data_IF_042734563935
#
_entry.id   IF_042734563935
#
_cell.length_a   1.000
_cell.length_b   1.000
_cell.length_c   1.000
_cell.angle_alpha   90.00
_cell.angle_beta   90.00
_cell.angle_gamma   90.00
#
_symmetry.space_group_name_H-M   'P 1'
#
loop_
_entity.id
_entity.type
_entity.pdbx_description
1 polymer ?
#
# COMPACT_ATOMS: atom_id res chain seq x y z
N UNK A 1 13.54 1.91 10.78
CA UNK A 1 12.59 1.73 11.81
C UNK A 1 12.70 0.52 12.28
N UNK A 2 13.56 0.65 13.63
CA UNK A 2 13.62 -0.88 14.84
C UNK A 2 12.61 -1.67 14.48
N UNK A 3 11.69 -1.46 15.05
CA UNK A 3 10.60 -1.93 15.16
C UNK A 3 10.01 -2.95 14.39
N UNK A 4 10.14 -2.63 13.06
CA UNK A 4 9.48 -3.57 11.84
C UNK A 4 10.61 -4.38 12.18
N UNK A 5 12.07 -4.19 12.11
CA UNK A 5 13.25 -5.39 11.83
C UNK A 5 12.91 -6.17 13.02
N UNK A 6 12.54 -6.04 14.14
CA UNK A 6 12.25 -6.40 15.30
C UNK A 6 11.14 -8.01 14.87
N UNK A 7 10.01 -7.07 14.29
CA UNK A 7 8.62 -7.74 14.02
C UNK A 7 9.10 -8.70 12.74
N UNK A 8 9.70 -8.18 12.24
CA UNK A 8 9.62 -9.43 11.06
C UNK A 8 11.18 -10.81 11.58
N UNK A 9 11.77 -10.52 12.23
CA UNK A 9 12.55 -11.70 13.42
C UNK A 9 13.56 -11.91 12.45
N UNK A 10 14.09 -13.17 12.40
CA UNK A 10 14.84 -14.09 11.76
C UNK A 10 14.37 -14.46 10.61
N UNK A 11 15.11 -14.23 9.42
CA UNK A 11 14.39 -14.69 7.88
C UNK A 11 14.86 -15.78 8.14
N UNK A 12 15.84 -16.60 8.40
CA UNK A 12 16.32 -18.02 8.15
C UNK A 12 15.65 -19.36 9.06
N UNK A 13 14.62 -18.67 9.93
CA UNK A 13 14.30 -19.76 10.64
C UNK A 13 13.01 -20.15 10.24
N UNK A 14 12.53 -21.51 9.68
CA UNK A 14 11.51 -21.81 8.87
C UNK A 14 10.17 -21.97 9.40
N UNK A 15 10.07 -21.71 10.90
CA UNK A 15 8.65 -21.77 11.50
C UNK A 15 8.64 -19.60 11.32
N UNK A 16 9.21 -19.41 11.22
CA UNK A 16 8.91 -17.44 10.86
C UNK A 16 7.86 -17.26 9.85
N UNK A 17 6.86 -16.58 10.35
CA UNK A 17 5.94 -15.96 9.39
C UNK A 17 6.54 -14.91 8.49
N UNK A 18 7.62 -14.07 8.76
CA UNK A 18 8.22 -13.75 7.43
C UNK A 18 9.53 -13.88 6.80
N UNK A 19 9.68 -15.48 6.55
CA UNK A 19 11.16 -16.13 6.64
C UNK A 19 11.15 -15.94 5.22
N UNK A 20 12.34 -15.92 4.47
CA UNK A 20 12.63 -15.45 3.27
C UNK A 20 14.17 -15.72 3.02
N UNK A 21 13.98 -16.43 2.08
CA UNK A 21 15.91 -16.45 1.36
C UNK A 21 16.37 -15.75 -0.05
N UNK A 22 15.76 -14.68 -0.33
CA UNK A 22 16.52 -14.46 -1.83
C UNK A 22 15.62 -13.26 -1.64
N UNK A 23 16.28 -11.68 -2.41
CA UNK A 23 15.40 -11.07 -2.27
C UNK A 23 15.49 -10.77 -4.41
N UNK A 24 14.13 -11.10 -5.73
CA UNK A 24 14.39 -10.90 -6.64
C UNK A 24 14.30 -9.70 -7.24
N UNK A 25 14.50 -9.42 -8.22
CA UNK A 25 14.55 -8.25 -8.89
C UNK A 25 13.45 -9.03 -10.18
N UNK A 26 12.32 -7.85 -10.37
CA UNK A 26 11.39 -7.98 -11.62
C UNK A 26 11.30 -6.60 -12.86
N UNK A 27 12.39 -6.27 -13.25
CA UNK A 27 12.47 -4.80 -13.09
C UNK A 27 11.96 -4.97 -14.73
N UNK A 28 11.34 -3.85 -15.14
CA UNK A 28 10.96 -3.24 -16.38
C UNK A 28 12.15 -3.17 -16.94
N UNK A 29 11.79 -4.12 -18.92
CA UNK A 29 12.80 -3.63 -19.87
C UNK A 29 14.24 -4.85 -19.25
N UNK A 30 13.65 -5.85 -18.20
CA UNK A 30 13.96 -7.28 -18.42
C UNK A 30 13.39 -8.35 -19.67
N UNK A 31 14.36 -8.49 -20.05
CA UNK A 31 13.81 -9.95 -20.76
C UNK A 31 12.73 -11.16 -20.11
N UNK A 32 12.73 -10.61 -18.93
CA UNK A 32 12.15 -11.98 -17.98
C UNK A 32 11.81 -11.32 -17.29
N UNK A 33 11.30 -9.71 -17.59
CA UNK A 33 10.25 -8.64 -16.82
C UNK A 33 8.62 -9.83 -16.86
N UNK A 34 8.36 -9.63 -15.60
CA UNK A 34 6.65 -9.91 -15.47
C UNK A 34 5.54 -9.18 -14.99
N UNK A 35 5.00 -8.43 -15.87
CA UNK A 35 3.97 -7.51 -14.96
C UNK A 35 3.25 -7.73 -14.09
N UNK A 36 3.08 -9.53 -13.90
CA UNK A 36 1.91 -9.62 -12.42
C UNK A 36 2.81 -9.96 -11.30
N UNK A 37 4.19 -9.29 -11.12
CA UNK A 37 5.23 -10.28 -10.32
C UNK A 37 5.81 -8.43 -9.36
N UNK A 38 5.67 -8.31 -8.43
CA UNK A 38 6.40 -6.88 -7.59
C UNK A 38 7.51 -6.92 -8.64
N UNK A 39 8.20 -5.59 -8.75
CA UNK A 39 9.65 -5.28 -9.14
C UNK A 39 10.64 -5.58 -8.47
N UNK A 40 10.70 -5.58 -7.08
CA UNK A 40 10.93 -6.09 -5.79
C UNK A 40 10.52 -6.94 -5.17
N UNK A 41 10.99 -7.94 -4.71
CA UNK A 41 10.35 -9.25 -3.62
C UNK A 41 11.05 -10.44 -3.48
N UNK A 42 10.69 -10.34 -2.15
CA UNK A 42 11.46 -11.55 -1.27
C UNK A 42 11.06 -12.91 -1.72
N UNK A 43 11.16 -14.31 -2.02
CA UNK A 43 11.03 -15.35 -2.33
C UNK A 43 11.47 -16.10 -1.43
N UNK A 44 10.60 -17.04 -0.74
CA UNK A 44 11.02 -18.38 -0.67
C UNK A 44 10.94 -19.47 -1.36
N UNK A 45 12.62 -20.56 -1.30
CA UNK A 45 12.74 -21.53 -2.38
C UNK A 45 12.05 -23.12 -1.69
N UNK A 46 11.80 -22.80 -0.79
CA UNK A 46 10.99 -24.20 -0.21
C UNK A 46 9.97 -24.47 -1.45
N UNK A 47 9.11 -23.25 -1.00
CA UNK A 47 7.59 -23.28 -2.03
C UNK A 47 7.61 -22.15 -2.76
N UNK A 48 8.82 -21.79 -3.18
CA UNK A 48 8.70 -20.98 -4.52
C UNK A 48 7.56 -19.90 -4.21
N UNK A 49 6.92 -19.32 -3.12
CA UNK A 49 6.14 -18.23 -2.84
C UNK A 49 6.73 -16.91 -2.75
N UNK A 50 6.25 -15.96 -2.88
CA UNK A 50 6.30 -14.78 -2.48
C UNK A 50 6.67 -14.24 -1.09
N UNK A 51 7.47 -14.19 -0.22
CA UNK A 51 7.31 -14.14 1.12
C UNK A 51 6.34 -13.20 1.84
N UNK A 52 5.86 -13.04 3.36
CA UNK A 52 5.10 -12.70 3.25
C UNK A 52 6.07 -10.98 3.80
N UNK A 53 5.74 -9.98 3.95
CA UNK A 53 5.81 -8.85 4.13
C UNK A 53 5.66 -7.80 4.94
N UNK A 54 6.04 -6.67 5.66
CA UNK A 54 4.94 -5.76 6.64
C UNK A 54 5.60 -4.15 6.01
N UNK A 55 4.47 -3.35 5.76
CA UNK A 55 4.59 -2.43 4.73
C UNK A 55 3.90 -1.03 5.94
N UNK A 56 4.79 -0.16 6.46
CA UNK A 56 4.50 0.17 7.51
C UNK A 56 4.32 2.07 6.84
N UNK A 57 3.39 2.72 6.77
CA UNK A 57 3.61 4.41 6.59
C UNK A 57 2.87 5.00 7.49
N UNK A 58 3.87 5.34 9.05
CA UNK A 58 4.06 6.16 9.91
C UNK A 58 3.19 5.05 11.36
N UNK A 59 1.98 5.04 11.23
CA UNK A 59 1.33 4.18 12.08
C UNK A 59 0.77 3.33 11.39
N UNK A 60 0.34 3.19 10.25
CA UNK A 60 -0.25 2.07 9.00
C UNK A 60 0.22 1.21 8.53
N UNK A 61 0.34 -0.10 9.38
CA UNK A 61 0.65 -1.03 8.98
C UNK A 61 -0.37 -1.85 8.01
N UNK A 62 -0.10 -2.61 7.04
CA UNK A 62 -0.23 -3.64 5.96
C UNK A 62 0.80 -4.51 6.06
N UNK A 63 -0.20 -5.90 6.12
CA UNK A 63 0.84 -7.28 5.69
C UNK A 63 0.37 -7.43 4.50
N UNK A 64 1.33 -8.23 3.57
CA UNK A 64 1.12 -9.04 2.37
C UNK A 64 1.71 -10.60 2.75
N UNK A 65 0.81 -11.32 2.14
CA UNK A 65 1.32 -12.97 2.08
C UNK A 65 0.74 -13.37 1.20
N UNK A 66 0.81 -15.22 0.87
CA UNK A 66 1.04 -15.33 -0.35
C UNK A 66 -0.82 -16.06 -0.30
N UNK A 67 -1.05 -16.40 1.14
CA UNK A 67 -2.93 -16.92 1.29
C UNK A 67 -2.62 -16.03 2.28
N UNK A 68 -4.49 -16.20 2.68
CA UNK A 68 -4.99 -15.84 4.10
C UNK A 68 -4.61 -16.45 5.57
N UNK A 69 -4.12 -17.57 5.14
CA UNK A 69 -3.53 -17.74 6.43
C UNK A 69 -2.49 -17.44 6.81
N UNK A 70 -1.38 -17.66 5.77
CA UNK A 70 -0.15 -17.06 5.83
C UNK A 70 -0.28 -15.56 6.37
N UNK A 71 -1.19 -14.80 6.05
CA UNK A 71 -1.14 -13.31 6.48
C UNK A 71 -1.97 -13.21 7.82
N UNK A 72 -3.09 -14.08 8.26
CA UNK A 72 -3.05 -14.39 9.44
C UNK A 72 -1.93 -14.58 10.57
N UNK A 73 -1.07 -15.41 10.39
CA UNK A 73 0.14 -15.77 10.99
C UNK A 73 1.05 -14.77 10.98
N UNK A 74 1.40 -14.11 10.40
CA UNK A 74 2.55 -12.58 9.60
C UNK A 74 1.66 -11.01 10.53
N UNK A 75 0.68 -11.21 10.39
CA UNK A 75 -0.27 -10.16 11.24
C UNK A 75 0.14 -10.60 13.19
N UNK A 76 -0.40 -11.74 12.90
CA UNK A 76 0.30 -12.13 14.78
C UNK A 76 1.13 -11.95 15.16
N UNK A 77 2.20 -12.40 14.25
CA UNK A 77 3.61 -11.99 14.70
C UNK A 77 3.90 -10.83 15.22
N UNK A 78 3.69 -9.79 13.67
CA UNK A 78 3.83 -8.39 13.90
C UNK A 78 3.25 -7.37 15.20
N UNK A 79 2.16 -7.73 15.17
CA UNK A 79 1.12 -7.26 16.67
C UNK A 79 1.60 -7.65 17.89
N UNK A 80 2.13 -9.10 17.97
CA UNK A 80 2.94 -9.79 19.44
C UNK A 80 3.68 -8.98 19.56
N UNK A 81 5.09 -8.72 18.53
CA UNK A 81 6.33 -8.20 18.48
C UNK A 81 6.06 -6.60 19.32
N UNK A 82 5.39 -6.30 18.12
CA UNK A 82 4.97 -4.57 18.31
C UNK A 82 4.71 -4.28 19.92
N UNK A 83 3.37 -4.81 19.95
CA UNK A 83 2.87 -4.81 21.52
C UNK A 83 4.02 -5.35 22.63
N UNK A 84 5.01 -6.00 22.77
CA UNK A 84 6.23 -6.30 23.21
C UNK A 84 7.01 -5.07 23.24
N UNK A 85 7.15 -4.35 22.37
CA UNK A 85 7.93 -2.93 22.66
C UNK A 85 7.11 -2.00 22.71
N UNK A 86 5.63 -2.02 23.55
CA UNK A 86 4.73 -1.02 23.93
C UNK A 86 4.35 -0.49 22.69
N UNK A 87 4.21 -0.89 21.35
CA UNK A 87 3.23 -0.42 20.27
C UNK A 87 2.29 -1.12 20.17
N UNK A 88 1.05 -0.40 20.70
CA UNK A 88 -0.11 -1.48 20.39
C UNK A 88 -0.90 -0.91 18.75
N UNK A 89 -1.41 -2.18 18.47
CA UNK A 89 -2.74 -2.29 17.40
C UNK A 89 -3.50 -2.24 17.60
N UNK A 90 -3.95 -1.10 16.90
CA UNK A 90 -5.45 -0.54 17.25
C UNK A 90 -6.39 -1.77 16.32
N UNK A 91 -6.69 -2.83 17.10
CA UNK A 91 -7.11 -4.22 17.08
C UNK A 91 -8.90 -4.05 15.98
N UNK A 92 -9.34 -3.49 16.62
CA UNK A 92 -10.70 -2.86 15.77
C UNK A 92 -10.70 -2.28 13.98
N UNK A 93 -9.81 -1.32 14.13
CA UNK A 93 -9.19 -1.00 12.56
C UNK A 93 -8.60 -2.69 11.77
N UNK A 94 -8.27 -3.10 12.57
CA UNK A 94 -7.13 -4.60 12.28
C UNK A 94 -8.31 -5.27 10.66
N UNK A 95 -7.71 -5.93 9.48
CA UNK A 95 -8.48 -6.74 8.51
C UNK A 95 -7.73 -6.93 7.87
N UNK A 96 -8.18 -8.34 7.62
CA UNK A 96 -7.55 -9.57 7.10
C UNK A 96 -7.36 -9.52 5.77
N UNK A 97 -6.82 -10.65 5.49
CA UNK A 97 -6.06 -10.82 4.04
C UNK A 97 -7.15 -10.65 3.03
N UNK A 98 -7.41 -10.27 2.00
CA UNK A 98 -8.01 -10.04 0.89
C UNK A 98 -7.43 -9.23 -0.58
N UNK A 99 -7.86 -10.04 -1.68
CA UNK A 99 -8.01 -9.30 -2.91
C UNK A 99 -8.39 -8.02 -3.32
N UNK A 100 -9.41 -7.83 -2.82
CA UNK A 100 -9.51 -6.40 -2.67
C UNK A 100 -9.82 -6.00 -1.33
N UNK A 101 -8.78 -5.27 -0.91
CA UNK A 101 -8.41 -4.43 0.53
C UNK A 101 -8.85 -2.98 0.78
N UNK A 102 -9.13 -2.55 1.82
CA UNK A 102 -9.71 -1.20 1.34
C UNK A 102 -8.38 -0.15 1.16
N UNK A 103 -8.64 0.79 1.00
CA UNK A 103 -7.48 1.97 1.07
C UNK A 103 -6.72 2.01 1.87
N UNK A 104 -5.55 2.57 1.19
CA UNK A 104 -3.97 2.57 1.95
C UNK A 104 -3.47 3.81 1.63
N UNK A 105 -2.72 4.29 2.55
CA UNK A 105 -2.48 5.91 2.14
C UNK A 105 -3.46 6.87 0.93
N UNK A 106 -4.51 6.23 0.98
CA UNK A 106 -5.54 6.86 -0.17
C UNK A 106 -5.60 6.09 -1.81
N UNK A 107 -4.88 5.15 -1.59
CA UNK A 107 -5.12 3.90 -2.80
C UNK A 107 -6.01 2.87 -2.85
N UNK A 108 -6.86 2.72 -3.17
CA UNK A 108 -7.47 1.08 -3.62
C UNK A 108 -6.64 0.37 -4.45
N UNK A 109 -6.33 -0.11 -3.62
CA UNK A 109 -5.47 -1.80 -4.51
C UNK A 109 -6.34 -2.88 -4.88
N UNK A 110 -6.46 -3.58 -6.09
CA UNK A 110 -7.41 -4.41 -6.33
C UNK A 110 -6.69 -5.07 -6.89
N UNK A 111 -6.58 -6.47 -6.94
CA UNK A 111 -6.00 -7.86 -7.00
C UNK A 111 -6.66 -8.84 -7.74
N UNK A 112 -6.46 -9.22 -8.92
CA UNK A 112 -7.16 -10.50 -9.84
C UNK A 112 -5.99 -11.08 -10.14
N UNK A 113 -6.20 -12.38 -10.75
CA UNK A 113 -5.69 -13.52 -11.06
C UNK A 113 -4.37 -12.79 -12.12
N UNK A 114 -4.97 -12.09 -13.03
CA UNK A 114 -4.40 -11.54 -14.09
C UNK A 114 -3.62 -10.08 -14.19
N UNK A 115 -4.10 -9.26 -13.05
CA UNK A 115 -3.92 -7.90 -12.75
C UNK A 115 -3.11 -7.60 -11.14
N UNK A 116 -2.74 -6.37 -11.11
CA UNK A 116 -2.90 -5.47 -10.02
C UNK A 116 -3.39 -4.07 -10.42
N UNK A 117 -4.56 -3.95 -10.45
CA UNK A 117 -5.16 -2.21 -10.52
C UNK A 117 -4.88 -1.53 -8.99
N UNK A 118 -4.95 -0.10 -9.65
CA UNK A 118 -4.48 0.95 -8.54
C UNK A 118 -6.03 1.50 -8.87
N UNK A 119 -7.01 2.41 -7.64
CA UNK A 119 -8.09 3.05 -7.77
C UNK A 119 -7.63 4.18 -6.97
N UNK A 120 -8.54 5.35 -6.94
CA UNK A 120 -8.59 6.21 -6.38
C UNK A 120 -10.10 6.11 -5.66
N UNK A 121 -10.59 6.18 -4.15
CA UNK A 121 -11.42 6.14 -3.81
C UNK A 121 -12.42 6.75 -3.61
N UNK A 122 -13.55 6.24 -3.88
CA UNK A 122 -15.12 7.18 -4.23
C UNK A 122 -14.89 8.13 -3.72
N UNK A 123 -14.98 8.59 -2.28
CA UNK A 123 -14.77 9.66 -1.49
C UNK A 123 -13.65 11.31 -2.51
N UNK A 124 -12.07 10.42 -2.70
CA UNK A 124 -10.97 10.88 -3.22
C UNK A 124 -11.68 11.46 -4.75
N UNK A 125 -12.61 10.59 -5.44
CA UNK A 125 -12.87 10.77 -6.69
C UNK A 125 -14.08 12.08 -6.71
N UNK A 126 -14.81 11.94 -5.99
CA UNK A 126 -15.58 12.82 -5.75
C UNK A 126 -15.01 14.62 -5.15
N UNK A 127 -14.41 14.59 -4.16
CA UNK A 127 -13.42 15.46 -4.01
C UNK A 127 -12.46 16.00 -5.25
N UNK A 128 -12.10 15.21 -5.95
CA UNK A 128 -11.54 15.61 -7.32
C UNK A 128 -12.58 16.10 -8.07
N UNK A 129 -13.37 15.95 -8.57
CA UNK A 129 -15.12 16.47 -9.35
C UNK A 129 -15.13 17.74 -9.34
N UNK A 130 -15.53 17.76 -7.45
CA UNK A 130 -15.63 18.93 -6.69
C UNK A 130 -14.37 20.45 -7.44
N UNK A 131 -13.33 19.81 -6.73
CA UNK A 131 -12.27 20.80 -7.39
C UNK A 131 -11.51 20.96 -8.61
N UNK A 132 -12.01 20.30 -9.37
CA UNK A 132 -12.14 21.06 -11.23
C UNK A 132 -13.38 21.62 -10.99
N UNK A 133 -14.48 21.34 -11.06
CA UNK A 133 -16.37 22.84 -11.35
C UNK A 133 -15.35 23.63 -10.59
N UNK A 134 -14.94 23.65 -9.28
CA UNK A 134 -14.83 24.77 -9.21
C UNK A 134 -14.18 25.91 -9.32
N UNK A 135 -12.75 24.98 -9.93
CA UNK A 135 -12.22 25.57 -10.74
C UNK A 135 -12.26 26.30 -12.21
N UNK A 136 -13.97 25.51 -12.89
CA UNK A 136 -14.10 25.98 -13.99
C UNK A 136 -14.96 26.91 -13.78
N UNK A 137 -16.35 26.84 -12.91
CA UNK A 137 -16.76 28.21 -12.68
C UNK A 137 -16.12 29.31 -11.69
N UNK A 138 -15.02 29.45 -11.37
CA UNK A 138 -13.98 30.41 -11.29
C UNK A 138 -13.38 31.17 -12.67
N UNK A 139 -12.75 30.06 -13.43
CA UNK A 139 -12.47 30.68 -14.72
C UNK A 139 -14.02 31.23 -15.44
N UNK A 140 -14.91 30.45 -15.77
CA UNK A 140 -16.47 30.97 -16.05
C UNK A 140 -16.66 32.19 -15.65
N UNK A 141 -16.47 32.48 -14.47
CA UNK A 141 -16.79 33.78 -14.04
C UNK A 141 -15.35 35.34 -13.52
N UNK A 142 -14.59 34.77 -14.29
CA UNK A 142 -13.36 35.81 -14.18
C UNK A 142 -13.35 36.28 -15.13
N UNK A 143 -13.57 37.98 -15.11
CA UNK A 143 -13.13 38.81 -16.11
C UNK A 143 -11.69 39.02 -16.77
N UNK A 144 -10.93 38.43 -16.02
CA UNK A 144 -9.48 38.45 -16.42
C UNK A 144 -9.07 36.98 -17.26
N UNK A 145 -9.80 36.03 -17.19
CA UNK A 145 -9.77 34.16 -17.16
C UNK A 145 -8.42 33.69 -16.72
N UNK A 146 -8.88 34.58 -15.12
CA UNK A 146 -7.42 33.87 -14.50
C UNK A 146 -8.05 33.55 -13.18
N UNK A 147 -7.42 32.26 -12.86
CA UNK A 147 -7.91 31.53 -11.41
C UNK A 147 -6.71 32.47 -10.03
N UNK A 148 -7.27 32.31 -8.72
CA UNK A 148 -6.82 32.71 -7.82
C UNK A 148 -5.79 32.39 -7.40
N UNK A 149 -4.46 32.71 -7.47
CA UNK A 149 -3.03 31.64 -6.96
C UNK A 149 -3.20 30.83 -5.60
N UNK A 150 -3.67 31.58 -4.63
CA UNK A 150 -3.69 31.05 -3.50
C UNK A 150 -4.62 29.50 -2.91
N UNK A 151 -6.02 29.71 -3.50
CA UNK A 151 -7.29 28.35 -3.89
C UNK A 151 -6.40 27.85 -4.70
N UNK A 152 -5.76 28.13 -6.33
CA UNK A 152 -5.70 26.96 -6.97
C UNK A 152 -3.89 26.11 -6.30
N UNK A 153 -3.21 26.66 -5.48
CA UNK A 153 -2.10 25.71 -4.91
C UNK A 153 -2.53 24.92 -4.35
N UNK A 154 -3.74 25.47 -3.27
CA UNK A 154 -4.45 24.25 -2.51
C UNK A 154 -4.65 22.92 -3.14
N UNK A 155 -5.68 23.20 -4.47
CA UNK A 155 -6.30 22.24 -5.11
C UNK A 155 -4.91 21.72 -6.04
N UNK A 156 -4.34 22.40 -6.44
CA UNK A 156 -2.82 21.48 -6.93
C UNK A 156 -2.36 20.49 -6.04
N UNK A 157 -2.20 21.18 -4.54
CA UNK A 157 -1.48 20.06 -3.44
C UNK A 157 -2.52 19.13 -3.50
N UNK A 158 -3.30 19.03 -3.79
CA UNK A 158 -4.38 17.42 -3.70
C UNK A 158 -4.56 17.11 -4.70
N UNK A 159 -4.65 17.63 -6.15
CA UNK A 159 -4.21 16.91 -7.16
C UNK A 159 -3.24 15.89 -7.56
N UNK A 160 -2.08 16.41 -7.58
CA UNK A 160 -1.10 15.82 -7.81
C UNK A 160 -0.47 14.17 -6.96
N UNK A 161 -1.76 13.86 -6.17
CA UNK A 161 -2.13 12.56 -5.21
C UNK A 161 -3.09 11.83 -5.44
N UNK A 162 -3.79 12.33 -6.33
CA UNK A 162 -4.78 11.46 -7.24
C UNK A 162 -4.29 10.95 -8.55
N UNK A 163 -3.96 9.40 -8.17
CA UNK A 163 -3.58 8.39 -8.87
C UNK A 163 -4.00 7.31 -9.37
#
# INVERSE_FOLDING_TARGET
MVAKEMALGDRKDPTNAFRWDKVKMNLPGSSTYDAGLPWVFKIRWSDRKIAADLLIYVDDGRVTAPNKLECKRATRKAASRLNELGIQEAARKRRWGSWKPWAWAGLLVKTTHDSVNVFVSQERWDKTKAQVRDMVEELDTSVSGTLKHKPLERKRGFLIYVI
#
